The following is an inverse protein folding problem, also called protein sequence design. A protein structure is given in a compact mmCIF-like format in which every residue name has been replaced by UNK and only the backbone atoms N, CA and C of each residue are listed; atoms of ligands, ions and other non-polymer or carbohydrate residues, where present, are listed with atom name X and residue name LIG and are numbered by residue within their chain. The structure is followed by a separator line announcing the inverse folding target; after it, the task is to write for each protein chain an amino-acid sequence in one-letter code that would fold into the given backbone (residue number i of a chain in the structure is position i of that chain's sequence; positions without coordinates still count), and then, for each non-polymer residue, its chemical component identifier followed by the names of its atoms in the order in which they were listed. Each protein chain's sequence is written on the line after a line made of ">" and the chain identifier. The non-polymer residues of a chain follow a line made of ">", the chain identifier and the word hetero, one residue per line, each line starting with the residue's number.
data_IF_552157502310
#
_entry.id   IF_552157502310
#
_cell.length_a   1.000
_cell.length_b   1.000
_cell.length_c   1.000
_cell.angle_alpha   90.00
_cell.angle_beta   90.00
_cell.angle_gamma   90.00
#
_symmetry.space_group_name_H-M   'P 1'
#
loop_
_entity.id
_entity.type
_entity.pdbx_description
1 polymer ?
#
# COMPACT_ATOMS: atom_id res chain seq x y z
N UNK A 1 1.61 -23.62 -16.47
CA UNK A 1 1.29 -24.13 -15.04
C UNK A 1 3.11 -24.08 -13.79
N UNK A 2 3.83 -23.58 -14.52
CA UNK A 2 5.11 -23.39 -13.84
C UNK A 2 5.19 -21.57 -13.57
N UNK A 3 4.56 -20.87 -14.06
CA UNK A 3 4.45 -19.18 -13.91
C UNK A 3 3.61 -19.36 -12.54
N UNK A 4 3.18 -19.76 -12.06
CA UNK A 4 2.01 -19.80 -11.08
C UNK A 4 2.59 -20.49 -10.01
N UNK A 5 3.29 -20.99 -9.93
CA UNK A 5 3.92 -22.21 -8.58
C UNK A 5 5.30 -20.80 -8.39
N UNK A 6 5.88 -20.24 -8.78
CA UNK A 6 6.54 -19.37 -8.70
C UNK A 6 6.13 -18.19 -7.85
N UNK A 7 4.58 -17.69 -8.24
CA UNK A 7 4.33 -16.78 -7.60
C UNK A 7 3.69 -16.72 -6.37
N UNK A 8 3.04 -18.12 -5.91
CA UNK A 8 3.12 -18.53 -4.64
C UNK A 8 3.71 -18.78 -3.90
N UNK A 9 5.08 -19.01 -4.94
CA UNK A 9 6.18 -19.54 -3.89
C UNK A 9 7.06 -18.18 -2.87
N UNK A 10 6.77 -17.58 -3.76
CA UNK A 10 7.24 -15.81 -4.03
C UNK A 10 6.42 -15.38 -2.60
N UNK A 11 5.10 -15.44 -3.26
CA UNK A 11 4.04 -15.20 -1.74
C UNK A 11 4.03 -15.31 -0.29
N UNK A 12 4.76 -17.23 -0.63
CA UNK A 12 4.85 -17.61 0.93
C UNK A 12 6.07 -17.03 1.18
N UNK A 13 7.23 -16.88 0.79
CA UNK A 13 8.44 -16.60 1.27
C UNK A 13 8.61 -15.38 1.92
N UNK A 14 7.66 -14.46 1.13
CA UNK A 14 7.73 -12.83 1.69
C UNK A 14 6.59 -12.94 2.86
N UNK A 15 5.68 -13.58 3.02
CA UNK A 15 4.95 -13.95 3.84
C UNK A 15 5.95 -14.26 5.47
N UNK A 16 6.65 -15.49 5.23
CA UNK A 16 7.08 -16.48 6.00
C UNK A 16 8.07 -14.72 6.26
N UNK A 17 9.26 -14.02 5.87
CA UNK A 17 10.10 -13.29 6.45
C UNK A 17 9.42 -12.27 7.34
N UNK A 18 7.69 -11.34 6.58
CA UNK A 18 7.01 -10.64 7.46
C UNK A 18 6.73 -11.22 8.17
N UNK A 19 6.25 -12.95 8.74
CA UNK A 19 6.22 -13.25 9.88
C UNK A 19 6.58 -13.47 10.75
N UNK A 20 8.09 -14.12 10.54
CA UNK A 20 9.25 -13.61 11.55
C UNK A 20 10.14 -12.70 11.99
N UNK A 21 9.97 -11.35 11.39
CA UNK A 21 9.84 -10.16 11.83
C UNK A 21 9.41 -9.79 13.14
N UNK A 22 7.96 -9.46 12.94
CA UNK A 22 6.84 -9.50 13.64
C UNK A 22 7.18 -10.95 14.81
N UNK A 23 6.88 -11.68 14.92
CA UNK A 23 7.38 -12.97 16.00
C UNK A 23 8.88 -12.87 16.81
N UNK A 24 9.87 -11.96 16.11
CA UNK A 24 11.22 -12.07 17.19
C UNK A 24 10.85 -10.53 17.95
N UNK A 25 10.27 -9.49 18.03
CA UNK A 25 10.05 -8.30 18.47
C UNK A 25 8.69 -8.38 19.26
N UNK A 26 8.21 -9.85 19.81
CA UNK A 26 7.12 -9.56 20.62
C UNK A 26 7.53 -9.93 22.48
N UNK A 27 9.25 -10.08 22.49
CA UNK A 27 9.68 -10.50 23.73
C UNK A 27 10.04 -8.96 24.55
N UNK A 28 9.61 -8.74 25.24
CA UNK A 28 9.81 -7.48 25.97
C UNK A 28 9.00 -6.33 25.96
N UNK A 29 8.66 -5.76 27.05
CA UNK A 29 8.22 -4.22 27.19
C UNK A 29 6.90 -3.34 26.87
N UNK A 30 6.04 -3.66 27.12
CA UNK A 30 4.97 -2.56 27.24
C UNK A 30 5.82 -1.38 28.04
N UNK A 31 6.30 -0.69 27.29
CA UNK A 31 6.33 0.47 27.31
C UNK A 31 5.26 1.90 26.56
N UNK A 32 4.57 2.60 27.73
CA UNK A 32 3.85 3.42 27.76
C UNK A 32 4.07 4.33 26.98
N UNK A 33 4.08 4.02 25.52
CA UNK A 33 4.38 5.58 25.38
C UNK A 33 3.23 6.71 24.83
N UNK A 34 3.85 7.45 25.49
CA UNK A 34 2.71 8.54 25.63
C UNK A 34 2.61 8.72 24.12
N UNK A 35 1.28 8.65 23.50
CA UNK A 35 1.09 8.78 22.07
C UNK A 35 0.55 10.16 21.45
N UNK A 36 2.03 10.49 21.43
CA UNK A 36 2.24 11.92 20.12
C UNK A 36 1.73 10.66 18.89
N UNK A 37 0.39 11.37 18.62
CA UNK A 37 0.19 11.26 17.16
C UNK A 37 1.02 11.59 15.95
N UNK A 38 2.12 11.12 15.95
CA UNK A 38 3.04 11.82 14.85
C UNK A 38 2.85 11.73 13.12
N UNK A 39 1.65 11.87 12.37
CA UNK A 39 1.09 11.53 11.40
C UNK A 39 2.93 11.27 10.46
N UNK A 40 2.62 10.11 9.83
CA UNK A 40 4.15 10.44 8.28
C UNK A 40 2.99 10.87 7.22
N UNK A 41 4.38 11.42 6.47
CA UNK A 41 3.67 12.32 5.47
C UNK A 41 4.33 10.79 4.27
N UNK A 42 3.47 10.67 3.62
CA UNK A 42 3.17 9.28 2.25
C UNK A 42 3.11 10.14 0.62
N UNK A 43 3.84 9.15 -0.07
CA UNK A 43 3.21 9.47 -1.63
C UNK A 43 2.05 8.52 -2.22
N UNK A 44 0.95 8.61 -2.52
CA UNK A 44 0.22 8.05 -2.96
C UNK A 44 -0.14 7.99 -4.24
N UNK A 45 0.55 6.85 -5.40
CA UNK A 45 0.85 6.83 -6.83
C UNK A 45 -0.65 6.69 -7.89
N UNK A 46 -1.10 7.94 -8.03
CA UNK A 46 -2.07 8.00 -8.91
C UNK A 46 -2.55 7.45 -9.81
N UNK A 47 -3.26 6.74 -10.15
CA UNK A 47 -3.27 6.11 -11.75
C UNK A 47 -4.27 6.59 -12.22
N UNK A 48 -5.67 7.74 -11.60
CA UNK A 48 -6.21 8.80 -12.18
C UNK A 48 -7.26 9.05 -12.09
N UNK A 49 -8.36 9.97 -11.84
CA UNK A 49 -9.57 10.39 -11.11
C UNK A 49 -10.56 10.47 -12.44
N UNK A 50 -11.46 9.92 -11.59
CA UNK A 50 -12.65 9.34 -12.49
C UNK A 50 -14.17 9.92 -11.77
N UNK A 51 -14.91 10.28 -12.65
CA UNK A 51 -16.13 11.28 -12.54
C UNK A 51 -17.18 10.25 -11.89
N UNK A 52 -17.84 8.94 -12.36
CA UNK A 52 -18.20 7.86 -12.06
C UNK A 52 -17.76 6.38 -11.87
N UNK A 53 -18.45 6.17 -10.35
CA UNK A 53 -18.03 4.50 -10.62
C UNK A 53 -17.87 3.23 -11.67
N UNK A 54 -18.95 3.67 -12.71
CA UNK A 54 -19.04 2.81 -13.65
C UNK A 54 -17.74 2.90 -14.59
N UNK A 55 -17.14 4.38 -14.64
CA UNK A 55 -16.33 4.86 -15.36
C UNK A 55 -14.86 4.11 -14.59
N UNK A 56 -14.70 4.47 -13.46
CA UNK A 56 -13.37 4.00 -12.43
C UNK A 56 -14.05 1.99 -12.85
N UNK A 57 -14.88 1.38 -12.42
CA UNK A 57 -14.44 0.22 -12.74
C UNK A 57 -14.36 0.00 -14.23
N UNK A 58 -14.72 0.44 -15.67
CA UNK A 58 -13.99 0.32 -16.97
C UNK A 58 -12.75 0.38 -16.91
N UNK A 59 -12.07 1.83 -16.09
CA UNK A 59 -10.59 1.99 -16.30
C UNK A 59 -9.60 0.86 -15.38
N UNK A 60 -10.23 0.19 -14.51
CA UNK A 60 -9.12 -0.52 -13.32
C UNK A 60 -9.02 -1.81 -13.36
N UNK A 61 -9.94 -2.38 -14.92
CA UNK A 61 -10.10 -3.82 -14.72
C UNK A 61 -8.89 -4.65 -15.01
N UNK A 62 -7.61 -3.78 -15.56
CA UNK A 62 -6.13 -4.13 -15.87
C UNK A 62 -5.83 -3.72 -14.78
N UNK A 63 -5.86 -3.57 -13.79
CA UNK A 63 -5.50 -3.88 -12.64
C UNK A 63 -5.45 -4.48 -11.28
N UNK A 64 -4.34 -5.42 -10.75
CA UNK A 64 -4.48 -6.14 -9.85
C UNK A 64 -4.78 -5.58 -8.84
N UNK A 65 -4.54 -4.54 -7.88
CA UNK A 65 -4.79 -4.03 -7.19
C UNK A 65 -5.21 -2.37 -6.70
N UNK A 66 -6.03 -1.82 -5.74
CA UNK A 66 -5.73 -0.27 -6.04
C UNK A 66 -6.90 -0.57 -5.06
N UNK A 67 -6.66 1.18 -4.32
CA UNK A 67 -7.44 2.04 -3.74
C UNK A 67 -8.15 2.74 -4.33
N UNK A 68 -9.50 3.39 -4.06
CA UNK A 68 -9.82 4.77 -4.58
C UNK A 68 -10.81 5.45 -3.32
N UNK A 69 -10.31 6.94 -3.30
CA UNK A 69 -10.76 7.50 -2.80
C UNK A 69 -11.70 9.05 -2.86
N UNK A 70 -12.88 9.13 -2.77
CA UNK A 70 -14.03 10.03 -3.22
C UNK A 70 -13.84 11.42 -2.66
N UNK A 71 -13.23 12.36 -3.53
CA UNK A 71 -13.09 13.84 -3.08
C UNK A 71 -13.74 15.00 -3.84
N UNK A 72 -14.45 15.93 -3.72
CA UNK A 72 -15.01 16.49 -4.28
C UNK A 72 -16.08 15.80 -5.67
N UNK A 73 -16.64 15.31 -5.62
CA UNK A 73 -17.62 14.16 -6.31
C UNK A 73 -16.35 13.80 -7.62
N UNK A 74 -15.07 13.23 -7.14
CA UNK A 74 -14.53 12.49 -8.36
C UNK A 74 -14.19 11.18 -7.12
N UNK A 75 -13.42 10.32 -8.00
CA UNK A 75 -12.87 9.19 -7.28
C UNK A 75 -11.90 9.04 -8.07
N UNK A 76 -10.88 9.13 -7.55
CA UNK A 76 -8.98 9.30 -6.94
C UNK A 76 -8.79 7.79 -7.07
N UNK A 77 -8.23 7.28 -7.87
CA UNK A 77 -7.56 5.87 -7.94
C UNK A 77 -6.18 5.86 -7.86
N UNK A 78 -5.26 4.86 -6.57
CA UNK A 78 -4.50 4.93 -5.67
C UNK A 78 -3.72 3.38 -6.00
N UNK A 79 -2.08 3.18 -7.15
CA UNK A 79 -1.68 2.33 -7.34
C UNK A 79 -0.50 1.77 -6.26
N UNK A 80 -0.39 2.65 -5.73
CA UNK A 80 0.69 2.21 -4.44
C UNK A 80 1.33 3.79 -3.83
N UNK A 81 1.70 3.14 -2.43
CA UNK A 81 1.94 3.96 -1.78
C UNK A 81 3.31 4.68 -0.81
N UNK A 82 4.39 4.84 -0.52
CA UNK A 82 5.59 4.85 0.23
C UNK A 82 5.47 6.02 0.78
N UNK A 83 6.17 6.44 1.92
CA UNK A 83 7.35 7.37 2.46
C UNK A 83 8.20 7.98 2.13
N UNK A 84 8.97 7.04 0.56
CA UNK A 84 10.11 7.71 0.23
C UNK A 84 10.28 8.18 -0.60
N UNK A 85 11.01 8.87 -0.94
CA UNK A 85 11.33 9.68 -2.44
C UNK A 85 12.01 8.68 -3.32
N UNK A 86 12.87 7.89 -2.91
CA UNK A 86 13.28 7.43 -3.99
C UNK A 86 12.68 6.29 -4.71
N UNK A 87 11.84 5.43 -3.41
CA UNK A 87 10.88 4.77 -3.84
C UNK A 87 10.10 4.49 -4.41
N UNK A 88 9.72 6.04 -4.07
CA UNK A 88 8.34 6.91 -5.47
C UNK A 88 8.82 6.94 -6.41
N UNK A 89 10.31 6.97 -6.78
CA UNK A 89 10.04 7.32 -8.11
C UNK A 89 10.38 6.35 -8.87
N UNK A 90 10.91 5.17 -8.44
CA UNK A 90 11.06 3.56 -8.71
C UNK A 90 9.82 3.33 -8.87
N UNK A 91 8.70 3.37 -8.34
CA UNK A 91 7.36 2.63 -8.64
C UNK A 91 6.75 3.10 -9.60
N UNK A 92 6.89 4.92 -9.77
CA UNK A 92 6.61 5.55 -10.71
C UNK A 92 7.10 5.14 -12.10
N UNK A 93 8.33 5.16 -11.89
CA UNK A 93 9.38 4.52 -13.38
C UNK A 93 8.32 2.90 -13.66
N UNK A 94 8.39 1.65 -12.84
CA UNK A 94 7.42 0.69 -12.95
C UNK A 94 6.13 0.92 -13.32
N UNK A 95 4.90 1.24 -12.84
CA UNK A 95 4.03 2.09 -13.31
C UNK A 95 3.98 2.09 -14.87
N UNK A 96 5.09 3.25 -15.16
CA UNK A 96 5.10 4.08 -16.56
C UNK A 96 5.52 2.70 -17.28
N UNK A 97 6.51 1.99 -16.95
CA UNK A 97 6.51 0.71 -18.07
C UNK A 97 5.52 0.16 -18.16
N UNK A 98 4.49 -0.23 -17.53
CA UNK A 98 3.18 -0.94 -17.69
C UNK A 98 2.07 -0.31 -18.60
N UNK A 99 2.66 1.17 -18.75
CA UNK A 99 2.05 1.93 -19.87
C UNK A 99 0.73 2.63 -19.43
N UNK A 100 1.10 3.20 -17.77
CA UNK A 100 0.22 3.67 -16.57
C UNK A 100 0.55 5.34 -17.07
N UNK A 101 -0.41 6.14 -17.45
CA UNK A 101 -0.38 7.86 -17.12
C UNK A 101 -0.66 7.99 -15.70
N UNK A 102 0.80 8.13 -14.98
CA UNK A 102 0.45 8.30 -12.94
C UNK A 102 1.02 9.60 -13.27
N UNK A 103 0.52 10.09 -11.91
CA UNK A 103 0.61 11.11 -10.94
C UNK A 103 1.45 10.54 -9.21
N UNK A 104 1.42 11.53 -9.04
CA UNK A 104 0.89 11.14 -6.97
C UNK A 104 0.31 12.59 -6.63
N UNK A 105 -0.15 11.97 -5.24
CA UNK A 105 -0.53 12.57 -4.31
C UNK A 105 0.25 12.85 -2.72
N UNK A 106 -0.05 13.58 -1.66
CA UNK A 106 0.52 13.40 -0.61
C UNK A 106 -0.36 13.54 0.58
N UNK A 107 -0.56 12.47 1.54
CA UNK A 107 -1.12 12.60 2.30
C UNK A 107 -0.34 11.73 4.11
N UNK A 108 -1.03 12.43 4.82
CA UNK A 108 -0.75 12.43 6.42
C UNK A 108 -0.94 10.74 6.62
N UNK A 109 -0.49 9.70 7.35
CA UNK A 109 -0.78 8.56 7.40
C UNK A 109 -0.77 8.72 9.31
N UNK A 110 -1.67 8.34 10.41
CA UNK A 110 -1.78 8.48 11.12
C UNK A 110 -1.82 7.46 12.03
N UNK A 111 -2.53 6.14 11.28
CA UNK A 111 -2.42 4.74 11.94
C UNK A 111 -1.55 4.17 11.95
N UNK A 112 -0.82 3.69 13.43
CA UNK A 112 0.51 3.50 13.83
C UNK A 112 0.95 1.89 13.44
N UNK A 113 -0.04 0.87 13.22
CA UNK A 113 -0.07 -0.14 12.89
C UNK A 113 0.55 -0.21 11.26
N UNK A 114 -0.14 0.68 10.82
CA UNK A 114 0.05 0.59 8.79
C UNK A 114 1.45 1.41 9.10
N UNK A 115 2.21 2.37 9.77
CA UNK A 115 3.21 3.22 9.52
C UNK A 115 4.09 1.68 10.24
N UNK A 116 3.91 1.40 10.81
CA UNK A 116 4.89 -0.01 10.84
C UNK A 116 5.17 -0.55 9.95
N UNK A 117 4.35 -1.51 9.51
CA UNK A 117 3.95 -2.52 8.52
C UNK A 117 4.29 -1.53 6.55
N UNK A 118 4.17 -0.63 6.53
CA UNK A 118 4.40 0.45 5.84
C UNK A 118 6.02 0.72 5.85
N UNK A 119 6.46 0.52 6.88
CA UNK A 119 8.33 0.88 6.80
C UNK A 119 8.90 -0.89 6.62
N UNK A 120 8.39 -1.66 7.21
CA UNK A 120 8.69 -2.72 6.76
C UNK A 120 8.89 -3.46 5.29
N UNK A 121 7.90 -3.00 4.82
CA UNK A 121 7.40 -3.41 3.42
C UNK A 121 7.81 -2.51 2.16
N UNK A 122 8.77 -1.07 2.72
CA UNK A 122 9.33 -0.17 1.87
C UNK A 122 11.32 -0.82 2.03
N UNK A 123 11.61 -1.57 3.16
CA UNK A 123 12.29 -2.11 3.03
C UNK A 123 12.92 -3.21 1.81
N UNK A 124 12.28 -3.73 1.40
CA UNK A 124 11.61 -4.90 0.17
C UNK A 124 12.18 -4.04 -0.76
N UNK A 125 11.28 -2.98 -0.65
CA UNK A 125 10.93 -1.84 -2.07
C UNK A 125 12.68 -1.58 -2.24
N UNK A 126 13.19 -1.33 -1.36
CA UNK A 126 14.26 -0.37 -1.47
C UNK A 126 15.44 -1.14 -2.38
N UNK A 127 15.18 -2.23 -1.49
CA UNK A 127 16.20 -3.37 -2.27
C UNK A 127 16.14 -4.38 -3.37
N UNK A 128 15.24 -4.23 -3.68
CA UNK A 128 14.56 -5.02 -5.02
C UNK A 128 14.60 -4.28 -6.44
N UNK A 129 15.33 -4.93 -7.78
CA UNK A 129 15.20 -4.15 -8.38
C UNK A 129 13.88 -5.27 -9.74
N UNK A 130 13.68 -6.25 -9.00
CA UNK A 130 13.12 -7.06 -9.56
C UNK A 130 11.15 -6.80 -9.97
N UNK A 131 10.54 -6.45 -10.92
CA UNK A 131 9.57 -5.90 -11.40
C UNK A 131 8.32 -6.36 -11.01
N UNK A 132 8.36 -8.26 -10.40
CA UNK A 132 7.01 -8.68 -10.30
C UNK A 132 7.43 -8.69 -8.55
N UNK A 133 8.61 -8.44 -7.56
CA UNK A 133 8.74 -8.02 -6.20
C UNK A 133 7.44 -6.92 -6.41
N UNK A 134 8.06 -5.38 -6.76
CA UNK A 134 7.83 -4.24 -6.53
C UNK A 134 6.50 -4.61 -7.16
N UNK A 135 5.88 -4.65 -7.99
CA UNK A 135 3.93 -5.40 -8.57
C UNK A 135 3.35 -5.92 -7.33
N UNK A 136 3.95 -6.94 -6.82
CA UNK A 136 3.45 -7.70 -5.43
C UNK A 136 3.25 -6.69 -4.10
N UNK A 137 4.65 -6.52 -3.86
CA UNK A 137 4.39 -5.58 -1.95
C UNK A 137 3.85 -4.23 -2.53
N UNK A 138 4.08 -3.68 -3.38
CA UNK A 138 2.77 -2.93 -3.85
C UNK A 138 1.06 -3.17 -3.71
N UNK A 139 0.97 -4.34 -4.25
CA UNK A 139 -0.63 -4.87 -4.01
C UNK A 139 -0.41 -4.99 -2.65
N UNK A 140 0.47 -5.49 -1.74
CA UNK A 140 -0.02 -6.00 -0.18
C UNK A 140 -0.08 -4.61 0.30
N UNK A 141 1.06 -3.88 0.17
CA UNK A 141 0.77 -2.62 0.90
C UNK A 141 -0.08 -1.83 0.56
N UNK A 142 -0.86 -2.01 -0.20
CA UNK A 142 -2.30 -1.23 -0.58
C UNK A 142 -3.73 -2.04 -0.01
N UNK A 143 -3.44 -3.54 0.20
CA UNK A 143 -4.47 -4.21 0.61
C UNK A 143 -4.56 -4.11 2.17
N UNK A 144 -3.24 -3.79 2.93
CA UNK A 144 -3.34 -3.64 3.84
C UNK A 144 -3.95 -2.18 4.39
N UNK A 145 -3.41 -1.23 4.02
CA UNK A 145 -4.04 -0.04 3.86
C UNK A 145 -5.78 0.39 4.07
N UNK A 146 -5.85 -0.77 2.96
CA UNK A 146 -7.39 -0.65 3.14
C UNK A 146 -8.02 -1.44 4.04
N UNK A 147 -7.42 -2.60 4.59
CA UNK A 147 -7.65 -3.24 5.63
C UNK A 147 -7.86 -2.69 7.25
N UNK A 148 -6.46 -1.84 7.27
CA UNK A 148 -6.39 -1.06 8.44
C UNK A 148 -6.93 0.82 8.45
N UNK A 149 -6.68 0.95 7.70
CA UNK A 149 -6.70 2.40 7.95
C UNK A 149 -8.36 2.50 6.98
N UNK A 150 -8.79 2.29 6.06
CA UNK A 150 -10.11 2.37 5.03
C UNK A 150 -11.26 1.34 6.04
N UNK A 151 -11.28 0.58 6.28
CA UNK A 151 -12.23 -0.91 7.21
C UNK A 151 -12.14 -0.65 8.18
N UNK A 152 -10.79 -0.64 9.26
CA UNK A 152 -10.86 -0.20 10.48
C UNK A 152 -11.00 1.37 10.93
N UNK A 153 -11.41 2.63 10.00
CA UNK A 153 -12.08 3.66 10.18
C UNK A 153 -13.63 3.53 10.12
N UNK A 154 -14.42 2.49 9.91
CA UNK A 154 -15.93 2.07 9.57
C UNK A 154 -16.17 1.82 11.19
N UNK A 155 -15.76 0.77 12.04
CA UNK A 155 -16.22 0.40 12.95
C UNK A 155 -16.49 1.57 14.37
N UNK A 156 -15.89 2.85 13.74
CA UNK A 156 -16.20 3.83 15.18
C UNK A 156 -17.56 4.94 14.43
N UNK A 157 -18.57 4.86 13.21
CA UNK A 157 -19.45 5.21 13.13
C UNK A 157 -20.87 4.55 13.68
N UNK A 158 -20.93 3.95 14.09
CA UNK A 158 -22.11 2.65 14.32
C UNK A 158 -22.43 2.44 15.67
N UNK A 159 -22.03 3.55 16.28
CA UNK A 159 -23.01 4.28 17.35
C UNK A 159 -22.80 5.62 17.83
N UNK A 160 -24.04 6.12 17.49
CA UNK A 160 -24.82 7.02 17.73
C UNK A 160 -26.49 7.07 17.47
#
# INVERSE_FOLDING_TARGET
>A
MKKYFVSILLGLVIGFFLSKTFLNEYDGYKEIKTVSSIGVNAYFIKYGSFNTLDELEKKTISLTNYIFVEQDGKFDVYIGITTKEDTRNKLMEYFKSLGYDISYDEFVITNEEYIEYLNNAEKLLENTNDLSVLGEVSSQILSKYEELVINGGEDKRVTS
#
